data_IF_184799829544
#
_entry.id   IF_184799829544
#
_cell.length_a   1.000
_cell.length_b   1.000
_cell.length_c   1.000
_cell.angle_alpha   90.00
_cell.angle_beta   90.00
_cell.angle_gamma   90.00
#
_symmetry.space_group_name_H-M   'P 1'
#
loop_
_entity.id
_entity.type
_entity.pdbx_description
1 polymer ?
#
# COMPACT_ATOMS: atom_id res chain seq x y z
N UNK A 1 1.57 36.11 -22.79
CA UNK A 1 2.85 35.83 -22.17
C UNK A 1 2.57 35.41 -21.23
N UNK A 2 2.15 33.97 -20.75
CA UNK A 2 2.05 33.17 -20.03
C UNK A 2 3.62 32.96 -18.93
N UNK A 3 3.41 33.30 -18.02
CA UNK A 3 4.76 33.13 -16.94
C UNK A 3 4.65 32.01 -16.66
N UNK A 4 5.66 31.23 -17.35
CA UNK A 4 6.27 30.04 -16.98
C UNK A 4 6.81 29.48 -15.43
N UNK A 5 5.89 29.40 -14.40
CA UNK A 5 6.51 29.43 -13.31
C UNK A 5 7.71 28.70 -13.60
N UNK A 6 9.11 29.06 -13.30
CA UNK A 6 10.50 28.08 -13.72
C UNK A 6 10.54 27.03 -12.39
N UNK A 7 10.44 26.05 -13.28
CA UNK A 7 10.38 24.62 -12.78
C UNK A 7 11.46 24.61 -11.14
N UNK A 8 10.72 24.30 -10.25
CA UNK A 8 11.57 24.09 -8.74
C UNK A 8 11.74 22.60 -8.54
N UNK A 9 12.85 22.28 -8.40
CA UNK A 9 13.17 20.55 -8.55
C UNK A 9 13.06 20.97 -6.71
N UNK A 10 13.47 21.78 -6.18
CA UNK A 10 13.91 21.46 -4.75
C UNK A 10 13.05 21.53 -3.63
N UNK A 11 11.87 22.43 -4.28
CA UNK A 11 10.66 21.94 -3.47
C UNK A 11 10.20 20.63 -3.61
N UNK A 12 10.00 20.19 -5.04
CA UNK A 12 9.78 18.98 -5.49
C UNK A 12 10.45 17.88 -4.98
N UNK A 13 11.48 17.89 -4.61
CA UNK A 13 12.17 17.03 -3.96
C UNK A 13 11.85 16.80 -2.22
N UNK A 14 11.56 18.34 -1.90
CA UNK A 14 11.44 18.22 -0.54
C UNK A 14 9.73 17.66 -0.60
N UNK A 15 8.95 17.53 -1.09
CA UNK A 15 7.70 16.65 -0.99
C UNK A 15 8.00 15.58 -1.00
N UNK A 16 9.02 15.09 -2.02
CA UNK A 16 9.41 13.29 -2.25
C UNK A 16 10.01 12.88 -0.42
N UNK A 17 10.98 14.19 0.00
CA UNK A 17 11.49 13.36 1.73
C UNK A 17 10.27 13.47 2.46
N UNK A 18 9.51 14.69 2.43
CA UNK A 18 8.63 14.43 3.88
C UNK A 18 7.90 12.72 3.48
N UNK A 19 7.46 12.39 2.45
CA UNK A 19 6.68 11.04 2.46
C UNK A 19 7.34 10.19 2.04
N UNK A 20 8.70 10.24 1.77
CA UNK A 20 9.54 8.99 1.94
C UNK A 20 10.31 8.28 3.12
N UNK A 21 11.12 7.48 3.30
CA UNK A 21 11.46 7.11 4.09
C UNK A 21 12.73 6.15 3.47
N UNK A 22 13.96 6.59 3.93
CA UNK A 22 15.27 5.71 4.15
C UNK A 22 15.77 4.74 4.93
N UNK A 23 16.23 3.84 4.70
CA UNK A 23 16.62 3.01 5.77
C UNK A 23 17.30 3.31 6.80
N UNK A 24 18.31 3.97 6.86
CA UNK A 24 19.07 4.79 7.50
C UNK A 24 18.10 6.31 7.97
N UNK A 25 17.89 6.52 9.99
CA UNK A 25 17.44 7.89 10.26
C UNK A 25 18.91 8.51 9.87
N UNK A 26 18.60 9.13 8.51
CA UNK A 26 19.56 10.20 7.94
C UNK A 26 18.48 11.30 8.33
N UNK A 27 19.31 12.60 9.05
CA UNK A 27 18.83 14.15 9.02
C UNK A 27 18.11 14.08 7.98
N UNK A 28 17.22 15.14 7.71
CA UNK A 28 16.16 15.47 6.68
C UNK A 28 16.99 16.31 5.65
N UNK A 29 18.60 16.88 5.74
CA UNK A 29 19.19 17.59 5.48
C UNK A 29 20.37 17.41 4.42
N UNK A 30 20.46 15.34 4.46
CA UNK A 30 21.60 15.21 3.30
C UNK A 30 20.35 14.16 2.08
N UNK A 31 21.51 14.56 0.91
CA UNK A 31 20.91 14.13 -0.01
C UNK A 31 20.90 12.42 -0.42
N UNK A 32 19.44 12.25 -0.76
CA UNK A 32 19.37 10.89 -0.82
C UNK A 32 19.66 10.60 -2.04
N UNK A 33 19.75 9.76 -2.34
CA UNK A 33 20.71 8.75 -3.50
C UNK A 33 19.68 8.94 -4.74
N UNK A 34 18.42 9.00 -5.03
CA UNK A 34 17.70 9.05 -5.37
C UNK A 34 17.43 10.46 -6.07
N UNK A 35 17.55 11.19 -5.67
CA UNK A 35 17.55 12.79 -5.86
C UNK A 35 17.97 13.61 -7.11
N UNK A 36 19.22 12.77 -7.65
CA UNK A 36 19.41 13.33 -8.96
C UNK A 36 18.88 12.34 -9.81
N UNK A 37 18.58 11.51 -9.70
CA UNK A 37 17.21 10.43 -10.59
C UNK A 37 15.86 11.17 -10.74
N UNK A 38 15.25 11.15 -9.68
CA UNK A 38 14.51 12.61 -9.60
C UNK A 38 14.61 13.95 -10.28
N UNK A 39 15.05 14.19 -9.92
CA UNK A 39 15.50 15.70 -10.89
C UNK A 39 15.73 15.42 -12.09
N UNK A 40 16.49 14.24 -13.09
CA UNK A 40 16.49 14.20 -13.80
C UNK A 40 15.17 14.09 -14.50
N UNK A 41 14.55 12.95 -13.84
CA UNK A 41 13.09 12.54 -14.41
C UNK A 41 12.60 13.97 -14.18
N UNK A 42 12.40 14.35 -13.76
CA UNK A 42 11.45 15.75 -13.41
C UNK A 42 11.43 16.57 -14.68
N UNK A 43 13.16 16.91 -15.00
CA UNK A 43 13.46 17.53 -15.81
C UNK A 43 12.71 16.94 -17.38
N UNK A 44 12.65 16.08 -17.51
CA UNK A 44 12.36 14.97 -18.65
C UNK A 44 10.40 15.26 -18.95
N UNK A 45 9.76 15.29 -17.77
CA UNK A 45 8.42 15.48 -17.77
C UNK A 45 8.12 16.49 -17.84
N UNK A 46 8.62 17.84 -17.72
CA UNK A 46 8.68 19.10 -17.51
C UNK A 46 8.91 19.70 -18.74
N UNK A 47 10.03 19.60 -19.90
CA UNK A 47 10.17 19.78 -21.27
C UNK A 47 9.49 19.31 -22.22
N UNK A 48 8.48 18.06 -21.79
CA UNK A 48 7.37 17.31 -22.35
C UNK A 48 5.72 18.40 -21.68
N UNK A 49 6.06 19.34 -20.89
CA UNK A 49 4.45 19.72 -20.45
C UNK A 49 4.05 18.95 -20.15
N UNK A 50 4.50 17.48 -19.15
CA UNK A 50 3.76 16.24 -18.53
C UNK A 50 3.71 16.25 -17.39
N UNK A 51 2.89 15.75 -16.70
CA UNK A 51 2.56 15.52 -15.49
C UNK A 51 3.87 14.15 -14.96
N UNK A 52 4.24 14.81 -13.49
CA UNK A 52 5.13 14.01 -12.95
C UNK A 52 4.54 12.10 -12.87
N UNK A 53 4.78 11.57 -13.79
CA UNK A 53 4.55 9.79 -13.54
C UNK A 53 5.42 9.44 -12.45
N UNK A 54 4.85 8.60 -11.55
CA UNK A 54 5.44 7.74 -10.89
C UNK A 54 4.75 6.23 -10.85
N UNK A 55 5.74 5.41 -10.60
CA UNK A 55 5.47 4.09 -10.85
C UNK A 55 5.98 3.03 -9.35
N UNK A 56 4.62 2.41 -8.56
CA UNK A 56 4.79 1.87 -7.17
C UNK A 56 4.33 0.21 -7.79
N UNK A 57 5.24 -0.33 -7.47
CA UNK A 57 4.74 -2.12 -8.02
C UNK A 57 4.33 -2.38 -6.43
N UNK A 58 3.29 -3.31 -6.05
CA UNK A 58 2.48 -2.99 -5.00
C UNK A 58 1.24 -3.81 -5.10
N UNK A 59 0.54 -3.93 -4.01
CA UNK A 59 -1.07 -4.65 -3.50
C UNK A 59 -1.21 -5.63 -4.26
N UNK A 60 -0.22 -6.97 -4.18
CA UNK A 60 -0.91 -8.45 -4.72
C UNK A 60 -1.93 -9.00 -4.32
N UNK A 61 -2.46 -9.05 -3.45
CA UNK A 61 -3.27 -9.57 -2.40
C UNK A 61 -3.20 -9.14 -0.99
N UNK A 62 -4.77 -9.74 -0.65
CA UNK A 62 -4.60 -9.29 0.75
C UNK A 62 -4.01 -10.95 1.74
N UNK A 63 -3.45 -10.87 2.62
CA UNK A 63 -1.93 -12.26 3.10
C UNK A 63 -3.77 -13.11 3.87
N UNK A 64 -3.07 -14.20 3.30
CA UNK A 64 -4.09 -15.53 3.86
C UNK A 64 -4.52 -15.93 5.03
N UNK A 65 -3.62 -15.49 5.65
CA UNK A 65 -3.23 -15.45 7.88
C UNK A 65 -4.49 -14.74 8.17
N UNK A 66 -4.82 -15.00 8.18
CA UNK A 66 -6.71 -14.74 9.40
C UNK A 66 -5.89 -13.71 11.09
N UNK A 67 -4.51 -14.34 11.43
CA UNK A 67 -3.71 -13.78 12.24
C UNK A 67 -2.73 -12.55 11.95
N UNK A 68 -3.24 -12.29 10.81
CA UNK A 68 -2.37 -10.92 10.05
C UNK A 68 -3.15 -9.79 9.72
N UNK A 69 -4.35 -10.03 9.22
CA UNK A 69 -5.39 -9.65 8.13
C UNK A 69 -6.52 -9.53 9.05
N UNK A 70 -7.38 -8.29 9.04
CA UNK A 70 -8.88 -8.88 9.25
C UNK A 70 -10.07 -9.38 8.18
N UNK A 71 -10.09 -9.38 7.22
CA UNK A 71 -10.61 -10.60 6.19
C UNK A 71 -9.37 -11.21 5.02
N UNK A 72 -9.47 -11.92 4.64
CA UNK A 72 -8.17 -12.45 3.68
C UNK A 72 -8.96 -12.22 2.35
N UNK A 73 -9.64 -11.84 1.62
CA UNK A 73 -10.59 -10.93 0.63
C UNK A 73 -10.46 -10.10 -0.05
N UNK A 74 -10.52 -8.54 1.34
CA UNK A 74 -11.34 -7.37 0.75
C UNK A 74 -10.22 -6.56 1.20
N UNK A 75 -9.67 -5.00 0.64
CA UNK A 75 -9.63 -3.94 1.37
C UNK A 75 -10.27 -3.57 2.23
N UNK A 76 -9.41 -3.14 3.38
CA UNK A 76 -10.08 -2.42 4.76
C UNK A 76 -9.04 -1.21 4.68
N UNK A 77 -9.20 -1.05 6.51
CA UNK A 77 -8.51 0.51 6.47
C UNK A 77 -7.58 0.83 6.45
N UNK A 78 -6.43 -0.01 5.99
CA UNK A 78 -5.32 -0.05 5.90
C UNK A 78 -5.00 0.41 4.50
N UNK A 79 -5.73 -0.59 3.39
CA UNK A 79 -5.95 -0.15 1.63
C UNK A 79 -6.25 1.24 1.66
N UNK A 80 -7.41 2.06 2.68
CA UNK A 80 -8.12 3.04 2.21
C UNK A 80 -6.77 4.46 2.80
N UNK A 81 -6.22 4.15 3.87
CA UNK A 81 -4.93 4.61 4.18
C UNK A 81 -4.06 5.04 3.30
N UNK A 82 -3.74 3.57 3.04
CA UNK A 82 -2.22 3.63 1.80
C UNK A 82 -2.46 4.25 0.63
N UNK A 83 -3.88 4.24 -0.31
CA UNK A 83 -3.90 4.58 -1.18
C UNK A 83 -4.54 6.36 -0.82
N UNK A 84 -4.94 6.67 0.15
CA UNK A 84 -5.36 7.63 0.49
C UNK A 84 -3.93 8.87 0.35
N UNK A 85 -2.95 8.00 1.25
CA UNK A 85 -1.59 8.74 0.95
C UNK A 85 -0.76 8.76 -0.24
N UNK A 86 -1.16 7.94 -1.14
CA UNK A 86 -0.44 7.71 -2.41
C UNK A 86 -1.13 9.42 -3.26
N UNK A 87 -2.75 9.08 -3.31
CA UNK A 87 -3.19 10.54 -3.70
C UNK A 87 -3.29 12.10 -3.10
N UNK A 88 -2.60 11.93 -1.54
CA UNK A 88 -2.07 12.93 -0.92
C UNK A 88 -0.72 13.40 -1.65
N UNK A 89 0.04 12.40 -2.04
CA UNK A 89 1.74 12.98 -2.34
C UNK A 89 1.57 13.12 -3.69
N UNK A 90 0.71 13.13 -5.19
CA UNK A 90 0.32 13.70 -5.65
C UNK A 90 -0.50 15.11 -6.05
N UNK A 91 -0.92 15.44 -4.44
CA UNK A 91 -1.57 16.45 -4.47
C UNK A 91 -0.86 17.87 -3.74
N UNK A 92 0.33 17.36 -3.19
CA UNK A 92 1.46 18.00 -2.33
C UNK A 92 2.08 18.22 -4.00
N UNK A 93 2.70 17.56 -4.60
CA UNK A 93 3.44 17.46 -5.67
C UNK A 93 2.57 19.14 -7.29
N UNK A 94 1.35 18.55 -7.01
CA UNK A 94 0.40 19.61 -7.85
C UNK A 94 0.59 21.19 -7.26
N UNK A 95 0.70 20.99 -5.69
CA UNK A 95 1.20 22.90 -5.48
C UNK A 95 2.69 23.47 -6.24
N UNK A 96 3.42 22.22 -6.07
CA UNK A 96 4.90 23.08 -6.40
C UNK A 96 4.83 22.89 -8.07
N UNK A 97 4.32 22.24 -8.65
CA UNK A 97 4.60 21.32 -9.79
C UNK A 97 3.22 21.99 -10.71
N UNK A 98 3.09 22.39 -11.98
CA UNK A 98 2.29 23.59 -12.78
C UNK A 98 1.29 22.03 -13.36
N UNK A 99 2.01 21.06 -13.69
CA UNK A 99 1.33 19.91 -14.75
C UNK A 99 0.89 18.75 -13.79
N UNK A 100 1.47 19.07 -12.11
CA UNK A 100 0.54 17.89 -11.57
C UNK A 100 1.55 16.49 -11.34
N UNK A 101 0.99 15.53 -10.80
CA UNK A 101 1.58 14.24 -10.38
C UNK A 101 0.47 13.16 -10.78
N UNK A 102 0.96 11.82 -11.01
CA UNK A 102 -0.05 10.74 -11.34
C UNK A 102 0.67 9.67 -10.65
N UNK A 103 0.47 8.98 -9.64
CA UNK A 103 1.03 7.57 -9.25
C UNK A 103 0.03 6.50 -10.44
N UNK A 104 1.25 5.47 -10.51
CA UNK A 104 0.50 4.27 -11.07
C UNK A 104 0.98 2.94 -10.32
N UNK A 105 0.26 2.25 -9.99
CA UNK A 105 -0.53 1.35 -9.27
C UNK A 105 -0.11 0.16 -10.09
N UNK A 106 0.91 -0.86 -10.20
CA UNK A 106 1.48 -1.95 -10.55
C UNK A 106 1.13 -3.30 -9.80
N UNK A 107 -0.21 -4.07 -9.88
CA UNK A 107 -0.16 -5.00 -9.05
C UNK A 107 0.66 -6.56 -9.64
N UNK A 108 1.48 -6.52 -8.35
CA UNK A 108 2.62 -8.02 -8.51
C UNK A 108 1.71 -9.19 -7.94
N UNK A 109 0.67 -9.13 -7.52
CA UNK A 109 -0.09 -10.24 -7.67
C UNK A 109 0.20 -11.55 -8.35
N UNK A 110 0.20 -11.53 -9.77
CA UNK A 110 0.26 -12.52 -11.10
C UNK A 110 1.78 -12.68 -10.94
N UNK A 111 2.48 -11.99 -10.36
CA UNK A 111 3.83 -11.95 -10.76
C UNK A 111 4.33 -13.18 -9.63
N UNK A 112 3.59 -13.37 -8.30
CA UNK A 112 4.12 -14.00 -7.23
C UNK A 112 3.09 -14.77 -6.38
N UNK A 113 1.61 -14.93 -7.20
CA UNK A 113 1.11 -15.74 -6.36
C UNK A 113 1.00 -17.08 -6.67
N UNK A 114 1.41 -17.66 -7.43
CA UNK A 114 2.22 -19.34 -7.56
C UNK A 114 3.37 -19.73 -6.93
N UNK A 115 3.95 -18.98 -6.49
CA UNK A 115 5.17 -19.20 -5.34
C UNK A 115 4.55 -19.21 -4.09
N UNK A 116 3.60 -18.61 -3.51
CA UNK A 116 3.15 -18.11 -2.59
C UNK A 116 1.84 -19.54 -2.76
N UNK A 117 1.14 -20.35 -3.08
CA UNK A 117 0.41 -21.12 -3.23
C UNK A 117 -1.20 -20.38 -2.99
N UNK A 118 -0.79 -19.07 -3.74
CA UNK A 118 -2.36 -17.99 -3.40
C UNK A 118 -3.18 -18.32 -4.60
N UNK A 119 -4.26 -18.50 -4.89
CA UNK A 119 -4.64 -18.89 -6.63
C UNK A 119 -5.22 -17.50 -7.17
N UNK A 120 -4.92 -18.04 -8.64
CA UNK A 120 -4.95 -16.20 -9.37
C UNK A 120 -6.69 -15.73 -9.19
N UNK A 121 -7.52 -16.52 -8.56
CA UNK A 121 -8.94 -15.68 -8.58
C UNK A 121 -8.77 -14.59 -7.24
N UNK A 122 -7.94 -14.73 -6.11
CA UNK A 122 -7.68 -13.95 -5.35
C UNK A 122 -6.81 -12.76 -5.34
N UNK A 123 -5.75 -12.66 -6.46
CA UNK A 123 -4.81 -11.67 -6.84
C UNK A 123 -6.27 -10.58 -7.26
N UNK A 124 -6.75 -11.09 -8.31
CA UNK A 124 -7.70 -10.50 -9.16
C UNK A 124 -8.82 -9.76 -8.78
N UNK A 125 -9.46 -10.53 -7.96
CA UNK A 125 -10.59 -10.03 -7.16
C UNK A 125 -10.44 -9.19 -6.17
N UNK A 126 -9.24 -8.85 -5.62
CA UNK A 126 -8.60 -7.85 -4.53
C UNK A 126 -8.24 -7.08 -5.24
N UNK A 127 -7.40 -7.16 -6.92
CA UNK A 127 -6.94 -5.76 -7.84
C UNK A 127 -8.45 -5.27 -8.20
N UNK A 128 -9.83 -5.93 -8.47
CA UNK A 128 -10.99 -5.15 -8.33
C UNK A 128 -11.11 -4.14 -7.41
N UNK A 129 -11.85 -5.20 -6.37
CA UNK A 129 -12.04 -4.42 -5.02
C UNK A 129 -11.16 -3.02 -4.51
N UNK A 130 -9.57 -2.97 -4.93
CA UNK A 130 -8.87 -2.14 -5.10
C UNK A 130 -9.24 -0.39 -5.94
N UNK A 131 -9.25 -0.96 -6.76
CA UNK A 131 -9.82 -0.27 -7.78
C UNK A 131 -11.10 0.24 -7.66
N UNK A 132 -12.44 -0.29 -7.31
CA UNK A 132 -13.43 0.16 -5.91
C UNK A 132 -13.18 1.21 -5.58
N UNK A 133 -12.32 0.84 -4.47
CA UNK A 133 -12.16 1.39 -3.30
C UNK A 133 -11.55 3.02 -3.70
N UNK A 134 -10.89 3.10 -4.27
CA UNK A 134 -10.09 4.38 -4.91
C UNK A 134 -10.96 4.99 -5.43
N UNK A 135 -12.07 4.80 -6.62
CA UNK A 135 -13.16 5.34 -7.20
C UNK A 135 -14.14 5.42 -6.04
N UNK A 136 -14.81 4.64 -5.05
CA UNK A 136 -15.13 5.17 -4.10
C UNK A 136 -14.97 6.15 -3.21
N UNK A 137 -13.70 6.33 -2.68
CA UNK A 137 -12.94 7.76 -1.94
C UNK A 137 -12.53 9.19 -2.72
N UNK A 138 -12.82 8.76 -4.26
CA UNK A 138 -12.50 9.93 -5.22
C UNK A 138 -11.07 10.06 -5.34
N UNK A 139 -10.02 8.67 -5.09
CA UNK A 139 -8.74 9.73 -5.47
C UNK A 139 -8.68 9.60 -6.94
N UNK A 140 -8.49 10.52 -7.73
CA UNK A 140 -8.11 11.33 -8.73
C UNK A 140 -6.43 10.61 -9.42
N UNK A 141 -5.91 11.06 -8.67
CA UNK A 141 -4.55 10.97 -9.14
C UNK A 141 -3.42 9.57 -8.72
N UNK A 142 -4.65 8.47 -9.05
CA UNK A 142 -3.84 7.11 -8.84
C UNK A 142 -4.51 6.23 -10.37
N UNK A 143 -3.47 5.66 -10.67
CA UNK A 143 -3.74 5.25 -12.04
C UNK A 143 -3.62 3.60 -11.58
N UNK A 144 -3.91 2.79 -12.04
CA UNK A 144 -3.52 0.57 -12.17
C UNK A 144 -3.24 0.58 -13.53
N UNK A 145 -2.11 -0.63 -12.99
CA UNK A 145 -2.06 -1.78 -14.22
C UNK A 145 -1.62 -2.87 -14.18
N UNK A 146 -2.26 -3.78 -14.67
CA UNK A 146 -1.71 -5.55 -14.79
C UNK A 146 -0.50 -5.59 -15.52
N UNK A 147 0.07 -6.69 -15.20
CA UNK A 147 1.40 -7.33 -15.89
C UNK A 147 1.09 -7.61 -17.45
N UNK A 148 -0.07 -7.73 -17.73
CA UNK A 148 -0.39 -7.97 -19.05
C UNK A 148 0.00 -6.40 -19.71
N UNK A 149 -0.42 -5.22 -19.06
CA UNK A 149 -0.31 -4.37 -19.71
C UNK A 149 1.35 -3.61 -19.71
N UNK A 150 2.27 -4.24 -18.32
CA UNK A 150 3.28 -3.87 -18.46
C UNK A 150 4.45 -4.47 -19.07
N UNK A 151 3.53 -5.54 -19.45
CA UNK A 151 4.68 -6.33 -21.26
C UNK A 151 3.96 -6.22 -22.54
N UNK A 152 2.89 -5.24 -22.52
CA UNK A 152 2.56 -4.74 -23.99
C UNK A 152 1.82 -5.41 -24.73
N UNK A 153 1.41 -6.95 -23.77
CA UNK A 153 0.71 -8.10 -24.79
C UNK A 153 -0.60 -8.16 -24.54
N UNK A 154 -1.66 -7.31 -24.07
CA UNK A 154 -2.88 -7.56 -23.57
C UNK A 154 -3.49 -5.88 -23.45
N UNK A 155 -4.47 -5.62 -23.47
CA UNK A 155 -5.23 -4.53 -21.94
C UNK A 155 -5.78 -5.84 -21.24
N UNK A 156 -4.93 -5.41 -20.22
CA UNK A 156 -5.14 -5.95 -18.79
C UNK A 156 -6.52 -5.87 -18.22
N UNK A 157 -7.34 -4.64 -18.35
CA UNK A 157 -8.64 -4.31 -18.00
C UNK A 157 -9.74 -4.49 -18.85
N UNK A 158 -9.48 -4.76 -20.39
CA UNK A 158 -10.71 -5.51 -21.39
C UNK A 158 -10.72 -7.05 -21.77
N UNK A 159 -9.50 -7.77 -20.92
CA UNK A 159 -9.52 -9.08 -20.40
C UNK A 159 -10.81 -9.35 -19.61
N UNK A 160 -11.92 -10.28 -19.62
CA UNK A 160 -12.75 -10.87 -18.54
C UNK A 160 -11.67 -11.84 -17.71
N UNK A 161 -12.47 -12.04 -16.62
CA UNK A 161 -11.42 -12.35 -15.58
C UNK A 161 -11.15 -14.25 -15.64
N UNK A 162 -11.74 -14.75 -16.25
CA UNK A 162 -11.38 -16.60 -16.78
C UNK A 162 -10.14 -16.30 -17.92
N UNK A 163 -10.46 -15.31 -19.07
CA UNK A 163 -9.29 -14.71 -19.71
C UNK A 163 -8.05 -14.62 -18.99
N UNK A 164 -8.34 -13.43 -18.05
CA UNK A 164 -7.08 -12.86 -17.79
C UNK A 164 -6.17 -14.40 -16.72
N UNK A 165 -6.81 -14.66 -16.06
CA UNK A 165 -6.57 -16.04 -14.88
C UNK A 165 -5.92 -16.86 -16.19
N UNK A 166 -6.50 -17.73 -17.23
CA UNK A 166 -6.17 -18.14 -18.36
C UNK A 166 -4.58 -17.90 -18.56
N UNK A 167 -4.38 -16.49 -18.82
CA UNK A 167 -3.80 -16.27 -19.43
C UNK A 167 -2.40 -15.81 -18.66
N UNK A 168 -2.71 -15.93 -17.29
CA UNK A 168 -1.34 -15.49 -16.39
C UNK A 168 -0.43 -15.90 -15.67
N UNK A 169 -0.16 -17.07 -16.01
CA UNK A 169 0.92 -18.13 -16.11
C UNK A 169 2.09 -17.58 -17.65
N UNK A 170 1.15 -17.35 -18.50
CA UNK A 170 1.84 -17.05 -20.03
C UNK A 170 2.04 -15.75 -19.74
N UNK A 171 1.78 -14.56 -18.92
CA UNK A 171 2.22 -13.36 -18.86
C UNK A 171 3.78 -13.40 -17.71
N UNK A 172 3.84 -14.59 -16.72
CA UNK A 172 5.05 -14.36 -15.69
C UNK A 172 6.10 -15.43 -16.86
N UNK A 173 5.88 -16.12 -17.27
CA UNK A 173 6.91 -16.98 -18.59
C UNK A 173 7.55 -15.93 -19.17
N UNK A 174 6.87 -15.03 -19.90
CA UNK A 174 6.92 -13.84 -21.39
C UNK A 174 7.55 -13.01 -20.04
N UNK A 175 7.50 -12.56 -19.05
CA UNK A 175 8.22 -11.38 -18.45
C UNK A 175 9.43 -12.29 -17.86
N UNK A 176 9.60 -13.71 -17.64
CA UNK A 176 11.09 -13.99 -17.10
C UNK A 176 11.62 -14.31 -18.57
N UNK A 177 11.24 -14.64 -19.60
CA UNK A 177 12.08 -15.04 -20.54
C UNK A 177 12.53 -13.33 -21.38
N UNK A 178 11.95 -12.71 -20.91
CA UNK A 178 12.57 -11.34 -21.84
C UNK A 178 13.55 -10.64 -20.53
N UNK A 179 13.44 -10.72 -19.28
CA UNK A 179 13.85 -9.84 -18.43
C UNK A 179 14.95 -10.70 -17.15
N UNK A 180 14.61 -12.15 -17.16
CA UNK A 180 16.12 -13.19 -16.12
C UNK A 180 17.56 -12.50 -16.88
N UNK A 181 18.12 -12.16 -16.27
CA UNK A 181 19.37 -12.19 -17.00
C UNK A 181 19.96 -13.76 -17.16
N UNK A 182 20.50 -13.75 -18.81
CA UNK A 182 20.85 -15.23 -18.90
C UNK A 182 21.98 -15.53 -18.14
N UNK A 183 23.01 -14.75 -17.36
CA UNK A 183 23.83 -15.49 -16.37
C UNK A 183 23.90 -15.31 -15.05
N UNK A 184 22.61 -15.16 -14.61
CA UNK A 184 21.90 -14.67 -12.90
C UNK A 184 22.75 -15.78 -12.06
N UNK A 185 23.92 -15.23 -11.55
CA UNK A 185 23.75 -15.88 -10.09
C UNK A 185 23.34 -15.37 -8.91
N UNK A 186 22.12 -16.30 -9.01
CA UNK A 186 21.15 -15.40 -7.54
C UNK A 186 22.10 -15.67 -6.44
N UNK A 187 22.68 -16.28 -6.14
CA UNK A 187 23.61 -15.90 -4.62
C UNK A 187 24.35 -15.03 -4.93
N UNK A 188 24.75 -14.69 -5.79
CA UNK A 188 26.14 -13.72 -6.01
C UNK A 188 25.05 -12.48 -5.93
N UNK A 189 24.23 -12.67 -6.57
CA UNK A 189 23.25 -11.32 -6.57
C UNK A 189 22.85 -10.73 -5.12
N UNK A 190 22.42 -12.21 -4.60
CA UNK A 190 22.09 -11.58 -3.29
C UNK A 190 23.05 -11.26 -2.23
N UNK A 191 24.03 -11.58 -2.37
CA UNK A 191 25.22 -11.67 -1.71
C UNK A 191 25.83 -9.95 -2.13
N UNK A 192 25.82 -9.31 -2.73
CA UNK A 192 26.83 -8.29 -3.61
C UNK A 192 26.34 -7.41 -3.70
N UNK A 193 24.09 -6.96 -3.96
CA UNK A 193 23.95 -6.42 -4.20
C UNK A 193 22.93 -5.64 -2.69
N UNK A 194 23.11 -4.67 -1.91
CA UNK A 194 22.25 -4.45 -0.88
C UNK A 194 20.88 -4.57 -1.01
N UNK A 195 20.44 -3.73 -1.83
CA UNK A 195 18.92 -3.57 -2.60
C UNK A 195 18.33 -4.85 -2.63
N UNK A 196 19.02 -5.90 -2.87
CA UNK A 196 18.52 -7.53 -3.43
C UNK A 196 18.71 -8.12 -2.36
N UNK A 197 19.58 -7.73 -1.21
CA UNK A 197 19.62 -8.41 -0.03
C UNK A 197 18.60 -8.11 0.80
N UNK A 198 18.39 -6.79 0.80
CA UNK A 198 17.51 -6.31 2.02
C UNK A 198 15.93 -7.05 1.28
N UNK A 199 15.63 -7.06 0.22
CA UNK A 199 14.43 -7.46 -0.22
C UNK A 199 14.09 -9.22 0.32
N UNK A 200 15.62 -9.60 -0.22
CA UNK A 200 15.61 -11.07 -0.27
C UNK A 200 15.76 -11.76 1.80
N UNK A 201 15.82 -10.76 2.67
CA UNK A 201 15.64 -11.30 3.60
C UNK A 201 14.41 -10.94 4.01
N UNK A 202 13.49 -9.85 3.65
CA UNK A 202 12.07 -9.67 3.77
C UNK A 202 11.34 -10.16 2.79
N UNK A 203 11.66 -10.97 2.00
CA UNK A 203 10.80 -12.60 1.48
C UNK A 203 11.05 -13.66 2.38
N UNK A 204 12.61 -14.11 2.74
CA UNK A 204 12.48 -15.40 3.66
C UNK A 204 11.58 -15.12 4.83
N UNK A 205 11.67 -14.09 5.56
CA UNK A 205 10.96 -13.89 6.79
C UNK A 205 9.45 -13.34 6.03
N UNK A 206 8.55 -13.47 5.32
CA UNK A 206 7.48 -13.37 4.68
C UNK A 206 7.12 -14.66 4.49
N UNK A 207 7.67 -15.41 3.86
CA UNK A 207 7.75 -16.61 3.00
C UNK A 207 7.47 -17.87 4.48
N UNK A 208 8.30 -17.69 5.61
CA UNK A 208 8.07 -18.41 6.88
C UNK A 208 7.24 -18.11 7.53
N UNK A 209 6.28 -16.79 7.51
CA UNK A 209 5.16 -16.57 8.11
C UNK A 209 4.31 -17.01 7.33
N UNK A 210 4.08 -16.83 6.35
CA UNK A 210 2.72 -16.26 5.16
C UNK A 210 2.58 -17.65 4.46
N UNK A 211 3.54 -18.60 3.87
CA UNK A 211 3.48 -19.65 3.06
C UNK A 211 2.81 -20.53 3.26
N UNK A 212 2.35 -21.19 4.86
CA UNK A 212 1.99 -21.91 5.40
C UNK A 212 0.03 -22.27 5.28
N UNK A 213 -0.38 -20.72 5.12
CA UNK A 213 -1.60 -20.62 4.92
C UNK A 213 -1.71 -20.11 3.24
N UNK A 214 -1.18 -20.47 2.26
CA UNK A 214 -1.40 -20.73 0.99
C UNK A 214 -2.06 -21.59 1.04
N UNK A 215 -3.50 -21.84 0.17
CA UNK A 215 -4.58 -22.69 0.50
C UNK A 215 -3.90 -23.88 -0.70
N UNK A 216 -3.02 -23.51 -1.85
CA UNK A 216 -2.65 -24.81 -2.68
C UNK A 216 -1.41 -25.27 -2.23
N UNK A 217 -0.86 -24.97 -0.83
CA UNK A 217 0.21 -25.56 -0.51
C UNK A 217 0.40 -27.27 0.03
N UNK A 218 1.12 -28.34 -0.49
CA UNK A 218 0.84 -29.60 -0.28
C UNK A 218 0.89 -29.44 0.86
N UNK A 219 0.09 -30.32 2.22
CA UNK A 219 -0.04 -30.70 3.14
C UNK A 219 1.22 -31.17 4.04
N UNK A 220 1.64 -32.40 2.99
CA UNK A 220 2.80 -33.36 3.36
C UNK A 220 3.80 -31.95 3.47
N UNK A 221 4.18 -31.18 2.99
CA UNK A 221 5.12 -29.82 2.97
C UNK A 221 4.56 -29.01 4.32
N UNK A 222 3.69 -28.61 4.33
CA UNK A 222 3.26 -27.96 5.63
C UNK A 222 3.41 -28.37 6.69
N UNK A 223 3.19 -29.71 6.84
CA UNK A 223 2.74 -30.28 8.15
C UNK A 223 4.67 -30.86 8.27
N UNK A 224 5.36 -30.92 7.52
CA UNK A 224 6.81 -31.08 8.24
C UNK A 224 7.82 -30.11 8.13
N UNK A 225 8.08 -29.76 9.48
CA UNK A 225 9.21 -28.56 9.65
C UNK A 225 10.23 -28.52 9.03
N UNK A 226 10.65 -29.34 8.67
CA UNK A 226 12.23 -29.51 7.27
C UNK A 226 11.37 -29.40 6.50
N UNK A 227 10.87 -29.84 5.33
CA UNK A 227 10.64 -29.59 4.54
C UNK A 227 9.48 -28.20 4.18
N UNK A 228 9.28 -27.68 5.23
CA UNK A 228 8.25 -26.64 4.89
C UNK A 228 9.77 -25.19 4.99
N UNK A 229 10.91 -25.49 5.92
CA UNK A 229 11.81 -24.65 5.99
C UNK A 229 12.93 -24.45 4.48
N UNK A 230 12.84 -25.92 4.28
CA UNK A 230 13.17 -25.93 2.86
C UNK A 230 12.93 -25.21 1.54
N UNK A 231 11.03 -25.75 1.60
CA UNK A 231 10.28 -24.99 0.70
C UNK A 231 10.37 -23.36 0.51
N UNK A 232 10.62 -22.50 1.99
CA UNK A 232 10.54 -21.13 2.12
C UNK A 232 11.52 -21.04 1.20
N UNK A 233 13.04 -21.14 1.86
CA UNK A 233 13.96 -20.93 1.51
C UNK A 233 13.98 -21.08 -0.71
N UNK A 234 13.62 -22.09 -1.27
CA UNK A 234 13.41 -22.29 -2.11
C UNK A 234 12.78 -21.02 -2.99
N UNK A 235 11.25 -21.10 -2.48
CA UNK A 235 10.05 -19.94 -2.39
C UNK A 235 11.07 -18.31 -2.70
N UNK A 236 11.43 -18.11 -1.72
CA UNK A 236 12.19 -16.80 -1.71
C UNK A 236 13.23 -16.54 -2.51
N UNK A 237 14.11 -18.05 -2.61
CA UNK A 237 15.36 -17.45 -3.80
C UNK A 237 14.58 -17.15 -4.94
N UNK A 238 13.61 -17.85 -5.53
CA UNK A 238 12.78 -17.81 -6.44
C UNK A 238 11.94 -16.37 -6.56
N UNK A 239 11.63 -16.18 -5.57
CA UNK A 239 10.82 -14.64 -5.46
C UNK A 239 12.00 -13.54 -6.13
N UNK A 240 13.25 -13.99 -5.68
CA UNK A 240 13.94 -12.91 -5.92
C UNK A 240 14.41 -12.98 -7.38
N UNK A 241 14.87 -13.83 -7.62
CA UNK A 241 14.93 -14.15 -9.38
C UNK A 241 13.66 -13.22 -9.73
N UNK A 242 12.27 -14.03 -9.74
CA UNK A 242 11.55 -13.28 -10.12
C UNK A 242 11.15 -11.31 -9.88
N UNK A 243 11.93 -11.18 -8.90
CA UNK A 243 11.82 -9.69 -8.83
C UNK A 243 12.96 -8.85 -9.90
N UNK A 244 13.91 -9.48 -10.28
CA UNK A 244 14.32 -9.02 -10.99
C UNK A 244 13.88 -9.03 -12.46
N UNK A 245 13.38 -10.22 -12.90
CA UNK A 245 12.84 -9.83 -13.89
C UNK A 245 11.55 -8.79 -14.00
N UNK A 246 10.71 -8.79 -12.92
CA UNK A 246 9.63 -7.71 -12.97
C UNK A 246 10.00 -6.31 -13.19
N UNK A 247 11.41 -6.10 -12.10
CA UNK A 247 12.26 -4.82 -12.02
C UNK A 247 12.45 -4.45 -13.73
N UNK A 248 13.47 -5.31 -14.47
CA UNK A 248 13.50 -5.39 -15.75
C UNK A 248 12.45 -5.10 -16.43
N UNK A 249 11.16 -5.87 -16.24
CA UNK A 249 9.63 -5.48 -17.43
C UNK A 249 9.44 -3.64 -17.11
N UNK A 250 9.12 -3.17 -15.74
CA UNK A 250 8.66 -2.30 -15.41
C UNK A 250 9.70 -0.87 -15.82
N UNK A 251 11.39 -1.56 -15.88
CA UNK A 251 12.35 -0.18 -16.73
C UNK A 251 12.34 -0.34 -18.36
N UNK A 252 11.67 -1.45 -18.92
CA UNK A 252 11.39 -1.22 -19.96
C UNK A 252 10.40 -0.43 -20.57
N UNK A 253 8.85 -1.14 -19.58
CA UNK A 253 7.72 -0.19 -20.01
C UNK A 253 7.89 1.32 -19.66
N UNK A 254 8.39 1.84 -18.49
CA UNK A 254 7.98 3.19 -17.96
C UNK A 254 9.59 3.69 -17.60
N UNK A 255 10.20 4.01 -18.54
CA UNK A 255 11.99 4.04 -18.05
C UNK A 255 12.47 5.52 -17.62
N UNK A 256 11.34 6.58 -17.64
CA UNK A 256 10.99 7.71 -17.04
C UNK A 256 10.32 8.15 -16.22
N UNK A 257 9.42 6.97 -15.67
CA UNK A 257 8.54 6.97 -14.57
C UNK A 257 9.60 6.97 -12.99
N UNK A 258 9.06 7.64 -12.31
CA UNK A 258 9.77 7.64 -10.56
C UNK A 258 9.42 6.51 -9.85
N UNK A 259 10.15 5.51 -9.79
CA UNK A 259 10.41 4.31 -9.44
C UNK A 259 9.72 4.80 -7.24
N UNK A 260 9.03 4.39 -6.81
CA UNK A 260 8.02 4.23 -5.74
C UNK A 260 8.60 2.58 -5.26
N UNK A 261 8.48 2.56 -4.36
CA UNK A 261 8.70 1.23 -3.32
C UNK A 261 8.12 1.41 -1.92
N UNK A 262 7.63 -0.13 -1.87
CA UNK A 262 7.21 -0.10 -0.03
C UNK A 262 8.35 -1.01 0.06
N UNK A 263 9.78 -1.34 0.08
CA UNK A 263 10.32 -2.07 0.97
C UNK A 263 11.31 -1.00 0.85
N UNK A 264 12.11 -1.14 2.29
CA UNK A 264 13.46 -0.19 2.38
C UNK A 264 14.18 -0.47 1.37
N UNK A 265 15.28 0.65 1.39
CA UNK A 265 16.16 0.74 0.35
C UNK A 265 17.30 1.30 0.40
N UNK A 266 18.38 1.49 0.28
CA UNK A 266 19.42 2.09 -0.12
C UNK A 266 19.06 3.87 -0.49
N UNK A 267 17.93 3.93 -1.40
CA UNK A 267 17.39 4.86 -2.27
C UNK A 267 18.11 5.37 -3.35
N UNK A 268 18.53 4.70 -4.01
CA UNK A 268 19.82 4.93 -5.38
C UNK A 268 18.92 4.40 -6.57
N UNK A 269 17.92 4.07 -6.47
CA UNK A 269 17.16 3.76 -7.31
C UNK A 269 15.25 3.75 -7.34
N UNK A 270 15.27 3.85 -6.16
CA UNK A 270 14.01 3.72 -5.66
C UNK A 270 13.62 4.83 -4.84
N UNK A 271 12.50 5.54 -4.78
CA UNK A 271 12.07 6.06 -3.10
C UNK A 271 11.26 5.08 -2.33
N UNK A 272 12.03 4.61 -1.26
CA UNK A 272 10.90 3.99 -0.30
C UNK A 272 10.04 4.44 0.14
N UNK A 273 9.11 4.43 0.16
CA UNK A 273 7.45 4.90 0.83
C UNK A 273 6.73 3.90 1.46
N UNK A 274 6.37 4.59 2.92
CA UNK A 274 5.37 3.34 3.62
C UNK A 274 4.23 4.13 3.67
N UNK A 275 3.19 3.50 3.28
CA UNK A 275 1.85 3.76 2.71
C UNK A 275 1.04 3.89 4.28
N UNK A 276 1.39 3.04 5.44
CA UNK A 276 1.14 3.53 6.53
C UNK A 276 2.11 4.10 7.09
N UNK A 277 2.82 5.36 7.20
CA UNK A 277 3.98 5.44 8.14
C UNK A 277 3.65 5.43 10.12
N UNK A 278 4.85 4.92 10.70
CA UNK A 278 4.65 5.22 11.94
C UNK A 278 5.86 5.69 12.86
N UNK A 279 5.76 6.10 13.73
CA UNK A 279 6.61 7.22 14.25
C UNK A 279 7.91 6.27 14.19
N UNK A 280 7.79 5.14 14.61
CA UNK A 280 9.39 4.75 14.84
C UNK A 280 9.39 2.99 13.82
N UNK A 281 8.91 3.27 13.27
CA UNK A 281 9.03 2.07 12.27
C UNK A 281 8.62 2.22 10.71
N UNK A 282 8.90 1.05 9.21
CA UNK A 282 8.51 1.85 8.41
C UNK A 282 7.55 1.58 7.81
N UNK A 283 6.70 1.03 9.35
CA UNK A 283 5.01 0.47 9.20
C UNK A 283 5.38 -0.72 8.07
N UNK A 284 3.73 -1.55 8.81
CA UNK A 284 3.32 -3.00 7.78
C UNK A 284 2.94 -2.30 6.10
N UNK A 285 2.96 -3.57 5.77
CA UNK A 285 1.90 -3.09 4.22
C UNK A 285 1.04 -3.27 4.42
N UNK A 286 -0.16 -2.88 3.69
CA UNK A 286 -1.58 -2.81 4.04
C UNK A 286 -2.50 -3.66 3.86
N UNK A 287 -2.09 -5.35 3.13
CA UNK A 287 -2.16 -6.35 2.27
C UNK A 287 -1.81 -7.38 3.33
N UNK A 288 -0.60 -7.03 4.41
CA UNK A 288 0.04 -7.59 5.75
C UNK A 288 -0.12 -7.43 6.59
N UNK A 289 -1.02 -6.57 7.25
CA UNK A 289 -2.10 -6.26 8.21
C UNK A 289 -2.98 -5.54 8.68
N UNK A 290 -3.51 -5.64 10.08
CA UNK A 290 -4.84 -4.31 10.17
C UNK A 290 -4.27 -3.31 10.44
N UNK A 291 -5.17 -2.13 10.58
CA UNK A 291 -5.14 -0.98 11.53
C UNK A 291 -6.21 -0.50 12.80
N UNK A 292 -5.32 -0.15 13.99
CA UNK A 292 -5.77 0.13 14.90
C UNK A 292 -5.66 1.12 14.94
N UNK A 293 -6.68 1.78 15.52
CA UNK A 293 -7.15 3.15 16.51
C UNK A 293 -7.16 3.19 17.45
N UNK A 294 -6.00 3.60 18.29
CA UNK A 294 -5.78 3.51 19.59
C UNK A 294 -6.83 5.35 19.83
N UNK A 295 -7.19 5.31 21.63
CA UNK A 295 -8.09 5.95 22.38
C UNK A 295 -7.19 7.24 22.10
N UNK A 296 -5.95 7.58 22.10
CA UNK A 296 -5.28 8.95 21.79
C UNK A 296 -5.52 9.29 20.90
N UNK A 297 -5.56 8.48 19.89
CA UNK A 297 -6.16 9.05 18.10
C UNK A 297 -4.83 8.94 17.34
N UNK A 298 -4.28 7.98 17.52
CA UNK A 298 -2.70 7.49 17.24
C UNK A 298 -3.67 5.95 15.84
N UNK A 299 -2.92 6.13 14.58
CA UNK A 299 -3.14 5.01 13.23
C UNK A 299 -1.71 3.64 13.17
N UNK A 300 -2.23 2.70 14.00
CA UNK A 300 -0.98 1.76 14.24
C UNK A 300 -1.27 0.58 13.47
N UNK A 301 -0.31 0.15 12.29
CA UNK A 301 -0.25 -1.17 12.04
C UNK A 301 -0.44 -2.52 12.90
N UNK A 302 -0.67 -3.27 12.70
CA UNK A 302 -0.86 -4.42 13.49
C UNK A 302 -1.37 -5.95 13.17
N UNK A 303 -1.20 -7.05 13.75
CA UNK A 303 -1.58 -7.88 13.27
C UNK A 303 -2.82 -8.60 14.25
N UNK A 304 -3.82 -8.83 13.36
CA UNK A 304 -4.96 -8.99 14.50
C UNK A 304 -4.87 -9.84 15.34
N UNK A 305 -4.01 -11.20 15.59
CA UNK A 305 -3.76 -12.49 16.68
C UNK A 305 -3.81 -10.99 17.50
N UNK A 306 -2.80 -9.81 18.02
CA UNK A 306 -2.26 -9.32 18.91
C UNK A 306 -3.30 -8.29 19.70
N UNK A 307 -4.79 -8.50 18.72
CA UNK A 307 -5.51 -7.86 19.52
C UNK A 307 -7.13 -8.24 19.45
N UNK A 308 -6.96 -9.91 20.01
CA UNK A 308 -8.12 -10.57 20.19
C UNK A 308 -8.54 -10.54 21.58
N UNK A 309 -8.31 -9.56 22.76
CA UNK A 309 -8.68 -9.06 23.83
C UNK A 309 -10.00 -8.20 23.57
N UNK A 310 -11.61 -8.86 23.84
CA UNK A 310 -12.56 -8.17 23.14
C UNK A 310 -13.07 -7.13 24.51
N UNK A 311 -12.15 -7.04 25.90
CA UNK A 311 -12.43 -5.97 26.74
C UNK A 311 -11.44 -4.96 26.86
N UNK A 312 -10.70 -4.98 25.48
CA UNK A 312 -9.95 -3.70 25.42
C UNK A 312 -10.20 -3.48 23.94
N UNK A 313 -10.30 -4.35 22.82
CA UNK A 313 -10.77 -3.78 21.60
C UNK A 313 -11.70 -4.20 20.38
N UNK A 314 -12.31 -3.22 20.18
CA UNK A 314 -13.52 -3.74 19.08
C UNK A 314 -13.41 -3.59 17.65
N UNK A 315 -13.56 -4.50 16.74
CA UNK A 315 -13.82 -4.66 15.38
C UNK A 315 -14.56 -3.94 14.98
N UNK A 316 -14.35 -3.06 14.32
CA UNK A 316 -15.14 -1.67 13.64
C UNK A 316 -15.89 -2.46 12.32
N UNK A 317 -17.17 -2.61 11.85
CA UNK A 317 -17.29 -2.94 10.81
C UNK A 317 -18.04 -1.63 9.74
N UNK A 318 -18.00 -1.59 8.65
CA UNK A 318 -17.97 -0.55 7.48
C UNK A 318 -18.71 -1.70 6.21
N UNK A 319 -19.78 -1.44 5.94
CA UNK A 319 -21.23 -1.71 5.18
C UNK A 319 -21.00 -3.46 5.20
N UNK A 320 -20.74 -3.84 6.61
CA UNK A 320 -21.02 -5.15 7.04
C UNK A 320 -19.83 -6.24 7.22
N UNK A 321 -18.63 -5.24 6.27
CA UNK A 321 -17.10 -5.98 6.59
C UNK A 321 -16.67 -5.60 7.84
N UNK A 322 -15.12 -6.40 8.63
CA UNK A 322 -14.10 -5.73 9.30
C UNK A 322 -13.77 -4.63 8.50
N UNK A 323 -13.43 -3.34 9.19
CA UNK A 323 -13.14 -2.25 8.45
C UNK A 323 -11.33 -1.87 9.27
N UNK A 324 -11.28 -1.84 10.40
CA UNK A 324 -10.48 -1.40 11.50
C UNK A 324 -10.64 -2.12 12.93
N UNK A 325 -9.74 -2.02 13.90
CA UNK A 325 -9.67 -2.14 15.24
C UNK A 325 -9.33 -0.91 15.96
N UNK A 326 -10.30 -1.02 17.20
CA UNK A 326 -10.58 0.31 17.80
C UNK A 326 -10.31 -0.12 19.35
N UNK A 327 -9.33 1.00 20.08
CA UNK A 327 -9.42 0.91 21.56
C UNK A 327 -10.62 1.39 21.89
N UNK A 328 -10.95 0.62 23.13
CA UNK A 328 -12.31 0.98 23.52
C UNK A 328 -12.00 2.16 24.73
N UNK A 329 -12.35 3.13 24.61
CA UNK A 329 -12.86 4.25 25.21
C UNK A 329 -14.29 5.55 25.30
N UNK A 330 -14.17 5.74 26.47
CA UNK A 330 -15.47 6.51 26.47
C UNK A 330 -16.37 7.25 25.50
N UNK A 331 -15.16 7.85 24.78
CA UNK A 331 -15.10 9.16 23.79
C UNK A 331 -15.93 8.48 22.63
N UNK A 332 -16.00 7.34 22.58
CA UNK A 332 -16.30 6.41 21.58
C UNK A 332 -17.46 5.57 21.56
N UNK A 333 -18.09 6.02 22.83
CA UNK A 333 -19.38 5.39 22.81
C UNK A 333 -20.30 6.52 22.62
N UNK A 334 -20.95 6.45 21.37
CA UNK A 334 -21.94 6.94 20.81
C UNK A 334 -23.67 6.20 21.01
N UNK A 335 -24.76 7.05 20.31
CA UNK A 335 -25.75 6.01 20.47
C UNK A 335 -25.92 5.28 19.18
N UNK A 336 -26.47 4.39 18.89
CA UNK A 336 -26.40 3.24 18.23
C UNK A 336 -26.51 3.21 16.89
N UNK A 337 -27.14 4.75 16.38
CA UNK A 337 -27.88 5.70 15.33
C UNK A 337 -26.70 6.37 14.71
N UNK A 338 -25.24 6.90 15.95
CA UNK A 338 -24.29 7.82 15.30
C UNK A 338 -22.83 6.75 15.44
N UNK A 339 -22.27 7.05 14.10
CA UNK A 339 -21.35 6.07 13.73
C UNK A 339 -19.67 7.30 13.68
N UNK A 340 -18.58 6.44 14.57
CA UNK A 340 -17.57 7.55 14.31
C UNK A 340 -16.66 6.55 12.91
N UNK A 341 -16.28 7.75 11.92
CA UNK A 341 -16.20 7.04 11.17
C UNK A 341 -14.42 7.93 11.00
N UNK A 342 -13.32 6.90 10.57
CA UNK A 342 -12.13 7.18 10.38
C UNK A 342 -11.58 7.98 9.42
N UNK A 343 -10.91 8.40 9.04
CA UNK A 343 -10.21 8.79 7.74
C UNK A 343 -8.89 9.24 7.64
N UNK A 344 -8.28 9.59 6.23
CA UNK A 344 -6.99 9.34 6.22
C UNK A 344 -6.34 10.93 6.56
N UNK A 345 -5.65 10.94 7.09
CA UNK A 345 -4.74 12.38 8.00
C UNK A 345 -5.02 12.48 9.50
N UNK A 346 -5.74 11.28 10.22
CA UNK A 346 -6.50 11.68 11.06
C UNK A 346 -7.52 12.05 11.72
N UNK A 347 -8.24 12.40 10.14
CA UNK A 347 -9.46 12.93 10.23
C UNK A 347 -10.95 11.86 10.74
N UNK A 348 -11.84 12.58 11.88
CA UNK A 348 -12.43 12.03 11.96
C UNK A 348 -13.75 12.29 11.78
N UNK A 349 -14.90 11.89 11.21
CA UNK A 349 -16.72 12.22 11.27
C UNK A 349 -17.80 11.46 11.88
N UNK A 350 -17.81 12.31 12.97
CA UNK A 350 -19.41 11.98 13.76
C UNK A 350 -20.77 11.99 12.83
N UNK A 351 -21.04 11.23 12.16
CA UNK A 351 -22.04 11.07 11.42
C UNK A 351 -23.43 9.97 12.12
N UNK A 352 -24.12 11.02 12.18
CA UNK A 352 -25.84 10.91 13.13
C UNK A 352 -26.52 10.49 11.48
N UNK A 353 -26.99 8.45 11.49
CA UNK A 353 -27.77 8.05 10.58
C UNK A 353 -29.25 8.22 10.82
N UNK A 354 -29.64 8.50 12.22
CA UNK A 354 -31.26 8.61 12.49
C UNK A 354 -32.19 9.12 11.75
N UNK A 355 -31.91 9.93 10.97
CA UNK A 355 -32.46 10.73 10.50
C UNK A 355 -33.18 12.14 11.31
N UNK A 356 -33.15 12.22 12.73
CA UNK A 356 -33.81 12.38 13.32
C UNK A 356 -32.60 13.46 13.57
N UNK A 357 -32.98 15.22 14.23
CA UNK A 357 -32.62 15.87 15.17
C UNK A 357 -31.97 15.42 15.97
N UNK A 358 -30.71 15.46 16.02
CA UNK A 358 -29.79 15.04 17.82
C UNK A 358 -29.20 16.39 18.30
N UNK A 359 -29.76 16.36 19.44
CA UNK A 359 -29.71 17.37 20.63
C UNK A 359 -27.83 17.43 20.76
N UNK A 360 -26.78 18.14 20.71
CA UNK A 360 -25.71 18.12 21.36
C UNK A 360 -25.68 18.26 22.69
N UNK A 361 -25.94 17.90 23.42
CA UNK A 361 -25.83 17.72 24.73
C UNK A 361 -24.14 18.04 25.44
N UNK A 362 -24.52 18.74 26.88
CA UNK A 362 -23.45 18.83 27.59
C UNK A 362 -22.06 16.89 27.76
N UNK A 363 -22.51 16.33 27.64
CA UNK A 363 -22.10 14.95 27.56
C UNK A 363 -21.37 14.84 25.98
N UNK A 364 -21.59 14.93 25.29
CA UNK A 364 -21.65 15.27 23.90
C UNK A 364 -20.73 15.92 23.46
N UNK A 365 -21.18 16.85 23.81
CA UNK A 365 -19.71 18.02 23.72
C UNK A 365 -18.55 17.68 24.20
N UNK A 366 -18.38 17.28 25.34
CA UNK A 366 -17.11 16.69 26.18
C UNK A 366 -16.38 15.73 25.17
N UNK A 367 -17.40 14.65 24.78
CA UNK A 367 -16.70 13.99 23.42
C UNK A 367 -16.21 14.49 22.60
N UNK A 368 -16.77 14.92 21.89
CA UNK A 368 -16.53 15.96 20.46
C UNK A 368 -15.14 16.86 20.70
N UNK A 369 -15.01 17.31 22.21
CA UNK A 369 -13.88 18.03 22.11
C UNK A 369 -12.88 16.89 22.61
N UNK A 370 -12.95 16.25 23.02
CA UNK A 370 -11.75 15.08 23.88
C UNK A 370 -11.48 14.40 22.00
N UNK A 371 -12.35 14.09 21.08
CA UNK A 371 -12.07 13.42 19.59
C UNK A 371 -11.11 14.38 18.99
N UNK A 372 -11.30 16.03 18.91
CA UNK A 372 -10.62 17.17 18.67
C UNK A 372 -9.25 17.03 19.34
N UNK A 373 -9.06 17.15 20.25
CA UNK A 373 -8.04 16.97 20.46
C UNK A 373 -7.32 15.41 20.34
N UNK A 374 -7.58 14.70 20.00
CA UNK A 374 -7.06 13.28 20.07
C UNK A 374 -6.19 13.54 18.24
N UNK A 375 -7.82 13.72 17.87
CA UNK A 375 -7.55 13.25 15.97
C UNK A 375 -7.51 14.64 15.29
N UNK A 376 -7.31 15.77 15.92
CA UNK A 376 -7.15 17.24 14.91
C UNK A 376 -8.51 17.78 15.03
N UNK A 377 -8.68 16.96 13.86
CA UNK A 377 -9.98 17.77 12.94
C UNK A 377 -11.10 16.57 13.13
N UNK A 378 -12.41 17.36 13.48
CA UNK A 378 -13.95 16.03 13.92
C UNK A 378 -14.81 16.99 12.86
N UNK A 379 -15.24 16.35 12.41
CA UNK A 379 -16.65 16.81 10.93
C UNK A 379 -17.96 15.83 11.81
N UNK A 380 -18.92 16.90 11.58
CA UNK A 380 -20.23 16.33 12.32
C UNK A 380 -20.88 16.24 11.23
N UNK A 381 -21.66 14.62 10.47
CA UNK A 381 -22.26 14.72 9.42
C UNK A 381 -24.05 14.25 10.04
N UNK A 382 -24.55 14.96 9.33
CA UNK A 382 -26.20 14.16 9.60
C UNK A 382 -27.05 15.53 10.40
N UNK A 383 -28.02 15.06 10.44
CA UNK A 383 -28.75 16.03 11.27
C UNK A 383 -28.56 16.09 12.92
N UNK A 384 -27.85 17.11 13.03
CA UNK A 384 -27.53 17.91 14.54
C UNK A 384 -28.05 19.23 14.87
N UNK A 385 -28.53 19.25 16.47
CA UNK A 385 -28.96 20.59 16.59
C UNK A 385 -27.84 21.62 16.97
N UNK A 386 -28.06 23.02 16.38
CA UNK A 386 -26.70 23.78 17.31
C UNK A 386 -27.13 23.84 18.45
N UNK A 387 -26.48 23.30 19.23
CA UNK A 387 -26.04 23.47 20.93
C UNK A 387 -26.11 25.37 20.94
#
# INVERSE_FOLDING_TARGET
>A
MAYSKRLDIDAILTVFRQFGRSEEDRPVNESVGYEDIVASKVRYFHESSEAIQMLLPAAPFKNPCQEKVLDTKSPDFAEELGLSRLNHLCQELEKVYLHGAEVTVVSDGPVYNDLLCVPGSTFYDYGVKLRRLAAELGLTKIRFKRLADVLGVADGDALSKEEYLASAQGFREEMEVRHVPKDLEINDKISNDVDTNLTYHSYVKLVDEDLRWGPDLDPAIRDDPLRYATECTKVAKRMTERLLAYEGSLQAAFPNFIRLSIHRSTGNTKISLPLIPQTDSFGLQPWHCCVVVTADGLYVTGFTRDYQDRSRYNIVTKNGQPWLIREKHADFEWAEDVAIQHTYGGKVTVRNFSGRQMEMTPELQVKLANLVLSFGKVELQGPWSKG
#
